data_IF_782330809065
#
_entry.id   IF_782330809065
#
_cell.length_a   1.000
_cell.length_b   1.000
_cell.length_c   1.000
_cell.angle_alpha   90.00
_cell.angle_beta   90.00
_cell.angle_gamma   90.00
#
_symmetry.space_group_name_H-M   'P 1'
#
loop_
_entity.id
_entity.type
_entity.pdbx_description
1 polymer ?
#
# COMPACT_ATOMS: atom_id res chain seq x y z
N UNK A 1 1.01 -21.20 12.48
CA UNK A 1 2.17 -22.20 12.39
C UNK A 1 3.28 -20.80 11.68
N UNK A 2 4.29 -20.84 13.06
CA UNK A 2 4.97 -19.90 12.42
C UNK A 2 6.31 -20.38 11.81
N UNK A 3 6.40 -20.55 10.14
CA UNK A 3 7.43 -21.03 9.36
C UNK A 3 8.42 -19.81 8.95
N UNK A 4 9.13 -19.06 9.78
CA UNK A 4 10.38 -18.46 9.46
C UNK A 4 11.78 -19.03 9.91
N UNK A 5 12.11 -20.67 9.63
CA UNK A 5 13.25 -20.48 9.69
C UNK A 5 13.93 -20.61 8.45
N UNK A 6 14.28 -19.55 7.25
CA UNK A 6 14.84 -19.60 6.34
C UNK A 6 14.14 -19.94 4.51
N UNK A 7 12.39 -20.44 5.12
CA UNK A 7 11.84 -20.59 4.49
C UNK A 7 11.56 -19.78 3.02
N UNK A 8 11.61 -18.46 3.41
CA UNK A 8 11.74 -17.35 3.06
C UNK A 8 12.76 -16.70 2.67
N UNK A 9 12.80 -16.15 1.14
CA UNK A 9 14.12 -15.76 0.20
C UNK A 9 13.74 -15.11 -0.68
N UNK A 10 14.51 -13.77 -1.22
CA UNK A 10 14.12 -13.14 -2.49
C UNK A 10 15.08 -13.51 -2.97
N UNK A 11 15.44 -14.37 -4.60
CA UNK A 11 16.08 -14.47 -5.66
C UNK A 11 15.76 -14.02 -7.11
N UNK A 12 16.48 -12.48 -7.01
CA UNK A 12 16.17 -11.77 -8.39
C UNK A 12 14.58 -11.58 -8.45
N UNK A 13 14.15 -12.04 -9.26
CA UNK A 13 12.67 -11.13 -9.30
C UNK A 13 11.30 -12.03 -8.85
N UNK A 14 11.97 -13.16 -7.70
CA UNK A 14 11.13 -14.30 -7.43
C UNK A 14 11.41 -14.40 -6.08
N UNK A 15 9.97 -14.95 -5.11
CA UNK A 15 9.83 -14.94 -3.79
C UNK A 15 9.91 -16.48 -3.78
N UNK A 16 10.87 -16.63 -2.65
CA UNK A 16 10.46 -18.19 -2.37
C UNK A 16 9.94 -18.12 -1.22
N UNK A 17 7.79 -18.44 -1.34
CA UNK A 17 7.64 -19.16 -0.14
C UNK A 17 7.27 -19.97 0.18
N UNK A 18 7.37 -20.28 1.94
CA UNK A 18 6.34 -21.59 2.13
C UNK A 18 5.49 -22.86 1.36
N UNK A 19 6.36 -23.85 1.39
CA UNK A 19 4.69 -25.03 0.32
C UNK A 19 4.59 -24.35 -0.96
N UNK A 20 4.95 -22.91 -1.25
CA UNK A 20 4.90 -22.84 -3.01
C UNK A 20 6.42 -22.65 -3.66
N UNK A 21 7.29 -22.53 -2.65
CA UNK A 21 8.76 -22.29 -3.80
C UNK A 21 8.62 -20.86 -4.13
N UNK A 22 9.51 -20.71 -5.33
CA UNK A 22 9.51 -19.47 -6.15
C UNK A 22 8.73 -19.18 -6.84
N UNK A 23 8.01 -17.79 -6.16
CA UNK A 23 7.24 -17.60 -7.36
C UNK A 23 7.69 -16.17 -8.02
N UNK A 24 7.62 -15.59 -9.27
CA UNK A 24 7.52 -14.35 -9.52
C UNK A 24 6.95 -13.36 -8.90
N UNK A 25 7.64 -12.18 -8.87
CA UNK A 25 6.64 -11.09 -8.43
C UNK A 25 7.72 -9.87 -8.73
N UNK A 26 6.62 -8.47 -8.85
CA UNK A 26 6.69 -7.67 -9.17
C UNK A 26 7.91 -6.90 -7.72
N UNK A 27 8.98 -6.85 -8.36
CA UNK A 27 10.12 -5.89 -6.64
C UNK A 27 9.98 -4.49 -6.95
N UNK A 28 9.35 -3.74 -6.30
CA UNK A 28 9.16 -2.67 -6.00
C UNK A 28 10.42 -1.76 -5.56
N UNK A 29 11.61 -2.61 -4.62
CA UNK A 29 12.40 -2.10 -4.26
C UNK A 29 13.64 -3.04 -3.48
N UNK A 30 14.77 -2.82 -3.63
CA UNK A 30 15.69 -4.32 -2.84
C UNK A 30 15.22 -3.76 -1.30
N UNK A 31 15.43 -4.79 -1.12
CA UNK A 31 15.18 -5.25 0.27
C UNK A 31 16.78 -5.53 1.26
N UNK A 32 16.87 -4.67 2.36
CA UNK A 32 18.14 -4.44 2.85
C UNK A 32 17.44 -5.03 4.41
N UNK A 33 18.65 -5.93 5.15
CA UNK A 33 18.48 -6.70 6.36
C UNK A 33 17.99 -7.91 6.48
N UNK A 34 16.94 -8.50 7.41
CA UNK A 34 16.53 -9.92 7.85
C UNK A 34 14.87 -9.81 7.90
N UNK A 35 14.38 -10.79 6.90
CA UNK A 35 12.49 -11.18 6.32
C UNK A 35 12.25 -11.53 7.47
N UNK A 36 11.66 -10.77 8.54
CA UNK A 36 10.85 -11.16 9.49
C UNK A 36 9.51 -11.96 9.07
N UNK A 37 8.62 -11.56 8.26
CA UNK A 37 7.51 -11.70 7.56
C UNK A 37 7.09 -11.68 5.99
N UNK A 38 6.07 -12.52 5.44
CA UNK A 38 6.03 -12.01 4.45
C UNK A 38 4.06 -12.44 4.10
N UNK A 39 3.33 -11.31 3.89
CA UNK A 39 1.92 -11.69 3.70
C UNK A 39 1.63 -11.78 2.48
N UNK A 40 0.83 -12.58 2.21
CA UNK A 40 0.44 -12.64 0.78
C UNK A 40 -1.32 -12.51 0.78
N UNK A 41 -1.44 -11.71 0.14
CA UNK A 41 -3.21 -11.11 0.06
C UNK A 41 -4.02 -11.19 -1.82
N UNK A 42 -4.65 -11.75 -1.32
CA UNK A 42 -5.65 -11.59 -3.09
C UNK A 42 -6.62 -10.79 -2.44
N UNK A 43 -6.75 -9.51 -3.30
CA UNK A 43 -7.78 -8.73 -3.87
C UNK A 43 -9.49 -9.15 -3.91
N UNK A 44 -9.97 -8.44 -4.14
CA UNK A 44 -11.67 -8.75 -4.54
C UNK A 44 -11.12 -9.26 -6.29
N UNK A 45 -10.21 -8.21 -6.72
CA UNK A 45 -10.36 -8.03 -7.95
C UNK A 45 -9.23 -8.75 -9.01
N UNK A 46 -9.17 -10.02 -8.01
CA UNK A 46 -8.23 -11.25 -8.21
C UNK A 46 -6.83 -11.22 -8.23
N UNK A 47 -6.09 -9.97 -7.96
CA UNK A 47 -4.88 -9.40 -7.82
C UNK A 47 -3.95 -10.16 -6.93
N UNK A 48 -3.04 -10.45 -6.90
CA UNK A 48 -2.28 -10.54 -5.70
C UNK A 48 -1.38 -9.52 -4.78
N UNK A 49 -1.18 -9.21 -4.20
CA UNK A 49 0.05 -8.27 -2.98
C UNK A 49 0.66 -9.19 -2.29
N UNK A 50 1.69 -8.66 -2.06
CA UNK A 50 3.58 -9.04 -1.34
C UNK A 50 3.63 -7.95 -0.59
N UNK A 51 3.64 -8.42 0.79
CA UNK A 51 3.81 -7.12 1.70
C UNK A 51 5.04 -7.86 2.36
N UNK A 52 6.18 -7.51 2.76
CA UNK A 52 7.13 -7.94 3.15
C UNK A 52 7.86 -7.28 4.28
N UNK A 53 7.92 -7.63 5.54
CA UNK A 53 8.52 -7.18 6.82
C UNK A 53 9.99 -7.60 6.89
N UNK A 54 10.66 -6.14 7.41
CA UNK A 54 12.59 -6.47 7.29
C UNK A 54 13.04 -5.76 8.08
N UNK A 55 13.38 -6.64 9.00
CA UNK A 55 14.03 -5.49 9.77
C UNK A 55 15.77 -5.28 9.52
N UNK A 56 15.79 -4.11 9.94
CA UNK A 56 16.69 -2.95 9.15
C UNK A 56 17.51 -2.31 10.00
N UNK A 57 18.72 -1.87 10.00
CA UNK A 57 19.12 -0.90 10.88
C UNK A 57 18.95 0.49 10.13
N UNK A 58 18.33 1.41 10.83
CA UNK A 58 18.07 2.57 10.39
C UNK A 58 18.99 3.38 11.31
N UNK A 59 20.04 3.95 10.34
CA UNK A 59 21.17 4.91 10.81
C UNK A 59 20.06 6.28 10.66
N UNK A 60 20.15 7.08 11.99
CA UNK A 60 19.74 8.58 11.26
C UNK A 60 20.89 9.02 10.79
N UNK A 61 20.37 10.07 10.26
CA UNK A 61 21.42 11.29 9.65
C UNK A 61 21.63 11.89 11.02
N UNK A 62 22.39 12.79 10.25
CA UNK A 62 23.26 13.60 10.94
C UNK A 62 22.27 14.92 11.50
N UNK A 63 21.89 15.63 12.63
CA UNK A 63 20.68 16.80 13.20
C UNK A 63 21.88 18.22 12.96
N UNK A 64 20.46 18.29 12.13
CA UNK A 64 20.40 19.91 11.73
C UNK A 64 20.99 20.80 12.66
N UNK A 65 20.71 20.57 13.99
CA UNK A 65 20.17 21.44 15.05
C UNK A 65 19.00 22.78 14.65
N UNK A 66 18.46 22.37 13.41
CA UNK A 66 17.25 23.37 13.02
C UNK A 66 15.88 22.80 14.00
N UNK A 67 14.81 23.77 14.25
CA UNK A 67 13.66 22.93 14.69
C UNK A 67 12.82 24.23 13.99
N UNK A 68 11.59 23.17 13.13
CA UNK A 68 10.56 24.07 12.39
C UNK A 68 8.94 23.23 13.21
N UNK A 69 8.65 24.50 13.65
CA UNK A 69 7.22 24.07 14.28
C UNK A 69 6.17 24.03 12.61
N UNK A 70 5.35 22.80 12.97
CA UNK A 70 4.40 22.20 11.77
C UNK A 70 3.56 21.98 12.57
N UNK A 71 2.16 22.63 11.74
CA UNK A 71 0.61 22.93 12.03
C UNK A 71 0.06 22.48 10.85
N UNK A 72 -0.72 21.29 11.15
CA UNK A 72 -1.64 20.41 10.60
C UNK A 72 -2.97 20.80 10.44
N UNK A 73 -3.58 21.10 9.17
CA UNK A 73 -4.90 21.81 8.74
C UNK A 73 -5.62 21.09 8.00
N UNK A 74 -6.99 21.18 8.05
CA UNK A 74 -8.08 20.62 7.02
C UNK A 74 -7.82 21.78 5.83
N UNK A 75 -7.57 23.38 6.18
CA UNK A 75 -7.84 23.83 4.41
C UNK A 75 -6.19 23.44 4.12
N UNK A 76 -5.03 23.44 4.53
CA UNK A 76 -4.17 23.29 4.46
C UNK A 76 -3.03 22.22 4.77
N UNK A 77 -2.33 21.32 4.26
CA UNK A 77 -1.93 20.43 4.49
C UNK A 77 -1.20 20.32 6.24
N UNK A 78 -0.16 21.05 5.65
CA UNK A 78 0.90 21.53 6.92
C UNK A 78 1.72 22.95 6.67
N UNK A 79 1.60 23.69 7.59
CA UNK A 79 2.17 24.99 7.59
C UNK A 79 3.33 25.39 8.35
N UNK A 80 4.34 25.56 7.85
CA UNK A 80 5.65 25.45 9.08
C UNK A 80 5.77 27.09 9.55
N UNK A 81 6.55 26.84 10.48
CA UNK A 81 7.00 28.19 11.21
C UNK A 81 7.58 29.22 10.52
N UNK A 82 8.46 29.07 9.31
CA UNK A 82 8.90 29.72 8.45
C UNK A 82 8.16 30.09 7.29
N UNK A 83 6.51 30.41 7.47
CA UNK A 83 5.76 30.70 6.67
C UNK A 83 5.32 29.94 5.04
N UNK A 84 6.30 28.72 5.01
CA UNK A 84 6.51 27.87 3.92
C UNK A 84 4.84 26.55 4.19
N UNK A 85 4.15 27.28 3.02
CA UNK A 85 2.52 26.43 2.99
C UNK A 85 2.51 24.99 1.85
N UNK A 86 1.94 23.89 2.30
CA UNK A 86 1.94 22.73 2.05
C UNK A 86 0.50 22.94 1.99
N UNK A 87 0.00 22.31 0.58
CA UNK A 87 -1.67 23.05 0.49
C UNK A 87 -1.96 21.52 0.59
N UNK A 88 -3.28 21.02 0.65
CA UNK A 88 -4.04 20.09 0.92
C UNK A 88 -4.68 19.71 -0.29
N UNK A 89 -4.10 18.64 -1.16
CA UNK A 89 -4.57 17.99 -2.75
C UNK A 89 -5.67 17.33 -2.53
N UNK A 90 -6.36 17.29 -1.06
CA UNK A 90 -7.99 16.84 -1.13
C UNK A 90 -8.55 15.55 -2.20
N UNK A 91 -7.54 14.83 -2.24
CA UNK A 91 -7.72 13.44 -3.05
C UNK A 91 -8.84 12.89 -2.67
N UNK A 92 -8.76 12.46 -1.15
CA UNK A 92 -10.35 11.92 -0.60
C UNK A 92 -11.19 12.41 -1.04
N UNK A 93 -12.06 13.78 -1.20
CA UNK A 93 -13.05 14.17 -1.86
C UNK A 93 -13.22 13.84 -3.07
N UNK A 94 -12.02 13.81 -4.24
CA UNK A 94 -12.40 13.26 -5.33
C UNK A 94 -12.40 11.84 -5.32
N UNK A 95 -11.83 10.91 -4.69
CA UNK A 95 -12.18 9.30 -4.69
C UNK A 95 -13.20 8.81 -4.12
N UNK A 96 -13.51 10.24 -3.26
CA UNK A 96 -15.12 9.72 -2.46
C UNK A 96 -16.04 10.10 -3.35
N UNK A 97 -16.26 11.05 -4.18
CA UNK A 97 -16.85 11.32 -5.20
C UNK A 97 -17.22 9.89 -6.17
N UNK A 98 -15.74 9.45 -6.58
CA UNK A 98 -16.07 8.20 -7.64
C UNK A 98 -16.10 7.13 -7.14
N UNK A 99 -15.87 7.07 -5.57
CA UNK A 99 -16.44 5.53 -5.32
C UNK A 99 -17.79 5.03 -5.22
N UNK A 100 -18.25 6.65 -4.83
CA UNK A 100 -19.86 6.42 -4.17
C UNK A 100 -20.95 6.92 -5.79
N UNK A 101 -19.67 7.02 -6.77
CA UNK A 101 -20.66 7.25 -7.95
C UNK A 101 -20.72 5.44 -8.57
N UNK A 102 -19.53 5.13 -8.82
CA UNK A 102 -19.46 3.13 -8.79
C UNK A 102 -20.00 2.20 -7.76
N UNK A 103 -20.20 2.93 -6.98
CA UNK A 103 -21.13 1.78 -6.23
C UNK A 103 -22.64 1.79 -6.84
N UNK A 104 -23.15 3.46 -6.96
CA UNK A 104 -24.74 3.47 -7.21
C UNK A 104 -24.70 2.93 -8.82
N UNK A 105 -23.59 2.61 -9.31
CA UNK A 105 -24.09 2.09 -10.79
C UNK A 105 -23.67 0.68 -10.41
N UNK A 106 -22.69 0.25 -9.27
CA UNK A 106 -23.45 -1.14 -8.97
C UNK A 106 -24.54 -1.49 -8.34
N UNK A 107 -25.27 -0.69 -7.38
CA UNK A 107 -26.70 -1.20 -6.54
C UNK A 107 -27.74 -1.53 -8.11
N UNK A 108 -27.70 -0.98 -9.25
CA UNK A 108 -28.83 -1.07 -10.19
C UNK A 108 -28.28 -2.33 -10.76
N UNK A 109 -27.21 -2.96 -11.00
CA UNK A 109 -26.89 -3.88 -12.13
C UNK A 109 -27.57 -4.89 -11.53
N UNK A 110 -27.82 -6.14 -12.20
CA UNK A 110 -28.31 -7.40 -11.83
C UNK A 110 -27.77 -8.37 -11.28
N UNK A 111 -27.33 -8.40 -9.52
CA UNK A 111 -26.76 -9.17 -8.99
C UNK A 111 -26.32 -10.63 -10.04
N UNK A 112 -25.05 -10.99 -9.89
CA UNK A 112 -24.66 -11.88 -10.58
C UNK A 112 -24.25 -11.72 -11.77
N UNK A 113 -24.79 -10.63 -12.82
CA UNK A 113 -24.71 -10.81 -14.21
C UNK A 113 -23.03 -10.31 -14.51
N UNK A 114 -22.73 -10.52 -15.37
CA UNK A 114 -21.11 -10.19 -15.79
C UNK A 114 -20.77 -8.51 -15.93
N UNK A 115 -22.10 -7.71 -16.19
CA UNK A 115 -21.80 -6.17 -15.98
C UNK A 115 -21.57 -6.25 -14.21
N UNK A 116 -22.75 -6.84 -13.90
CA UNK A 116 -22.28 -6.10 -11.84
C UNK A 116 -21.07 -7.06 -11.69
N UNK A 117 -20.71 -8.57 -12.39
CA UNK A 117 -19.53 -8.47 -11.89
C UNK A 117 -18.14 -7.55 -12.31
N UNK A 118 -17.86 -7.10 -13.54
CA UNK A 118 -16.96 -6.28 -13.51
C UNK A 118 -17.48 -4.86 -13.17
N UNK A 119 -18.47 -4.01 -12.75
CA UNK A 119 -18.62 -3.13 -11.60
C UNK A 119 -17.98 -3.41 -10.64
N UNK A 120 -18.37 -4.65 -9.64
CA UNK A 120 -18.09 -4.62 -8.57
C UNK A 120 -16.29 -4.68 -8.57
N UNK A 121 -15.80 -5.17 -9.36
CA UNK A 121 -14.29 -5.37 -9.22
C UNK A 121 -13.89 -3.62 -9.36
N UNK A 122 -14.31 -2.81 -10.28
CA UNK A 122 -14.33 -1.22 -9.81
C UNK A 122 -14.25 -0.91 -8.47
N UNK A 123 -15.01 -1.05 -7.46
CA UNK A 123 -15.42 -0.49 -6.33
C UNK A 123 -14.28 -1.47 -5.63
N UNK A 124 -14.22 -2.27 -5.34
CA UNK A 124 -12.85 -3.44 -4.57
C UNK A 124 -11.23 -2.86 -4.88
#
# INVERSE_FOLDING_TARGET
TKYTNNNIAIVGNKIKLPKLGLVRFAKSRELEGRILNVTVRRHPSGKYSVSILVETEVNPLPKTDSAIGIDVGLRDFAILSDETVYKNPKFFRTLEKKLAKEQRILSRRKKGSSNWHKQRIKVA
#
